data_IF_933003823451
#
_entry.id   IF_933003823451
#
_cell.length_a   1.000
_cell.length_b   1.000
_cell.length_c   1.000
_cell.angle_alpha   90.00
_cell.angle_beta   90.00
_cell.angle_gamma   90.00
#
_symmetry.space_group_name_H-M   'P 1'
#
loop_
_entity.id
_entity.type
_entity.pdbx_description
1 polymer ?
#
# COMPACT_ATOMS: atom_id res chain seq x y z
N UNK A 1 -8.85 -2.99 -20.70
CA UNK A 1 -7.94 -2.41 -19.96
C UNK A 1 -6.74 -2.41 -19.08
N UNK A 2 -6.35 -1.77 -18.80
CA UNK A 2 -4.67 -1.82 -18.15
C UNK A 2 -4.90 -2.42 -16.59
N UNK A 3 -6.48 -1.24 -15.92
CA UNK A 3 -6.63 -1.17 -14.90
C UNK A 3 -7.91 -1.43 -14.53
N UNK A 4 -8.10 -2.04 -13.49
CA UNK A 4 -9.83 -2.55 -13.72
C UNK A 4 -10.07 -2.60 -12.44
N UNK A 5 -11.21 -1.84 -11.30
CA UNK A 5 -11.85 -1.54 -10.21
C UNK A 5 -12.71 -2.76 -9.79
N UNK A 6 -12.64 -3.62 -9.00
CA UNK A 6 -13.77 -4.24 -8.15
C UNK A 6 -13.95 -4.05 -6.74
N UNK A 7 -15.73 -4.38 -6.91
CA UNK A 7 -16.35 -3.74 -5.39
C UNK A 7 -16.68 -4.78 -4.65
N UNK A 8 -16.66 -5.51 -3.51
CA UNK A 8 -17.29 -6.00 -2.55
C UNK A 8 -17.58 -5.57 -1.32
N UNK A 9 -18.99 -4.92 -1.16
CA UNK A 9 -19.10 -4.56 0.34
C UNK A 9 -18.15 -2.83 0.62
N UNK A 10 -17.36 -3.15 1.08
CA UNK A 10 -16.66 -2.04 1.65
C UNK A 10 -15.11 -2.22 1.49
N UNK A 11 -14.98 -2.98 0.06
CA UNK A 11 -13.05 -2.91 -0.02
C UNK A 11 -13.25 -2.95 -1.58
N UNK A 12 -12.62 -2.41 -2.00
CA UNK A 12 -12.39 -2.25 -3.44
C UNK A 12 -10.63 -2.93 -3.93
N UNK A 13 -11.07 -3.17 -4.53
CA UNK A 13 -9.78 -4.41 -5.52
C UNK A 13 -9.27 -3.55 -6.51
N UNK A 14 -8.07 -2.95 -6.62
CA UNK A 14 -8.23 -2.37 -7.75
C UNK A 14 -6.76 -3.04 -8.34
N UNK A 15 -7.29 -3.78 -9.68
CA UNK A 15 -6.48 -5.07 -10.22
C UNK A 15 -5.81 -3.88 -11.68
N UNK A 16 -4.08 -4.29 -11.07
CA UNK A 16 -3.54 -4.16 -12.11
C UNK A 16 -3.42 -5.22 -13.37
N UNK A 17 -4.01 -5.03 -14.62
CA UNK A 17 -3.66 -5.94 -15.42
C UNK A 17 -3.34 -6.02 -17.01
N UNK A 18 -1.72 -6.28 -16.97
CA UNK A 18 -0.55 -6.11 -17.94
C UNK A 18 0.01 -7.64 -17.99
N UNK A 19 -0.43 -8.58 -17.56
CA UNK A 19 0.48 -9.65 -17.70
C UNK A 19 1.80 -10.08 -18.20
N UNK A 20 1.58 -9.75 -19.62
CA UNK A 20 1.98 -9.98 -20.94
C UNK A 20 3.18 -8.53 -20.78
N UNK A 21 3.48 -7.65 -20.03
CA UNK A 21 4.33 -7.24 -19.37
C UNK A 21 4.61 -7.40 -18.47
N UNK A 22 4.48 -8.34 -17.61
CA UNK A 22 4.36 -8.29 -16.08
C UNK A 22 4.14 -7.24 -15.10
N UNK A 23 2.37 -6.69 -15.92
CA UNK A 23 2.62 -5.68 -14.90
C UNK A 23 3.17 -4.36 -14.35
N UNK A 24 3.94 -4.40 -15.55
CA UNK A 24 4.51 -3.00 -15.89
C UNK A 24 3.89 -1.83 -16.23
N UNK A 25 4.01 -0.33 -15.81
CA UNK A 25 3.12 0.09 -15.85
C UNK A 25 3.98 1.67 -16.81
N UNK A 26 2.97 2.11 -17.86
CA UNK A 26 3.77 3.08 -18.79
C UNK A 26 2.49 4.45 -18.19
N UNK A 27 2.88 5.72 -18.87
CA UNK A 27 1.95 6.39 -18.60
C UNK A 27 0.43 6.65 -18.15
N UNK A 28 -0.09 6.34 -19.68
CA UNK A 28 -1.81 5.66 -19.34
C UNK A 28 -1.63 4.90 -18.13
N UNK A 29 -1.50 3.89 -18.21
CA UNK A 29 -1.37 2.93 -17.06
C UNK A 29 -1.72 3.21 -15.27
N UNK A 30 -0.31 4.38 -15.74
CA UNK A 30 -0.04 5.28 -14.40
C UNK A 30 -1.48 6.38 -13.81
N UNK A 31 -1.58 7.07 -15.10
CA UNK A 31 -2.99 7.65 -14.97
C UNK A 31 -4.70 7.14 -14.61
N UNK A 32 -4.83 5.81 -15.20
CA UNK A 32 -5.66 4.86 -14.67
C UNK A 32 -5.37 4.00 -13.34
N UNK A 33 -4.48 4.06 -12.92
CA UNK A 33 -4.18 3.83 -11.23
C UNK A 33 -4.35 4.79 -10.12
N UNK A 34 -4.22 5.97 -10.48
CA UNK A 34 -4.17 7.41 -9.86
C UNK A 34 -5.18 7.69 -10.08
N UNK A 35 -6.51 7.41 -11.34
CA UNK A 35 -7.72 7.45 -11.09
C UNK A 35 -8.40 6.75 -10.33
N UNK A 36 -8.04 5.67 -10.14
CA UNK A 36 -8.84 4.60 -9.45
C UNK A 36 -9.02 4.90 -8.09
N UNK A 37 -7.66 5.18 -7.48
CA UNK A 37 -7.44 5.56 -6.42
C UNK A 37 -8.12 7.21 -5.63
N UNK A 38 -8.58 8.06 -6.80
CA UNK A 38 -8.52 8.87 -6.43
C UNK A 38 -10.79 8.66 -6.42
N UNK A 39 -10.65 7.69 -7.24
CA UNK A 39 -12.62 7.32 -7.38
C UNK A 39 -13.00 6.55 -5.83
N UNK A 40 -11.77 5.33 -5.33
CA UNK A 40 -11.97 4.75 -3.96
C UNK A 40 -11.74 5.95 -2.87
N UNK A 41 -11.55 7.11 -2.55
CA UNK A 41 -11.08 8.35 -1.37
C UNK A 41 -11.98 8.43 -1.75
N UNK A 42 -12.78 8.95 -3.05
CA UNK A 42 -14.14 9.91 -3.24
C UNK A 42 -15.50 8.72 -2.51
N UNK A 43 -15.20 7.57 -2.70
CA UNK A 43 -16.44 6.89 -2.64
C UNK A 43 -16.61 6.58 -1.25
N UNK A 44 -17.65 7.37 -0.07
CA UNK A 44 -18.10 7.25 1.27
C UNK A 44 -18.26 5.96 1.42
N UNK A 45 -18.51 5.32 0.46
CA UNK A 45 -19.21 3.38 0.64
C UNK A 45 -17.75 2.47 1.14
N UNK A 46 -16.59 3.33 0.46
CA UNK A 46 -15.63 2.20 0.05
C UNK A 46 -14.71 2.62 1.46
N UNK A 47 -13.74 1.66 2.75
CA UNK A 47 -13.55 1.82 3.59
C UNK A 47 -12.14 1.69 3.41
N UNK A 48 -11.56 -0.27 2.89
CA UNK A 48 -10.46 -0.03 2.45
C UNK A 48 -9.98 -0.54 0.80
N UNK A 49 -8.63 -0.54 0.25
CA UNK A 49 -8.39 -0.83 -1.00
C UNK A 49 -7.38 -1.90 -0.98
N UNK A 50 -7.87 -2.57 -2.00
CA UNK A 50 -6.81 -3.63 -2.23
C UNK A 50 -5.98 -3.54 -3.40
N UNK A 51 -4.21 -3.33 -3.35
CA UNK A 51 -3.88 -3.13 -5.07
C UNK A 51 -3.55 -4.89 -5.59
N UNK A 52 -3.50 -5.21 -6.27
CA UNK A 52 -3.48 -6.98 -6.66
C UNK A 52 -2.87 -6.82 -8.29
N UNK A 53 -1.85 -7.43 -8.80
CA UNK A 53 -1.37 -7.62 -9.68
C UNK A 53 -1.97 -9.20 -10.66
N UNK A 54 -2.70 -8.92 -11.58
CA UNK A 54 -2.83 -10.03 -12.71
C UNK A 54 -1.81 -11.03 -12.79
N UNK A 55 -2.04 -12.36 -12.76
CA UNK A 55 -1.04 -12.99 -14.05
C UNK A 55 0.26 -13.44 -13.33
N UNK A 56 0.42 -13.69 -11.64
CA UNK A 56 1.26 -14.20 -11.42
C UNK A 56 2.40 -13.20 -10.87
N UNK A 57 2.32 -11.73 -11.05
CA UNK A 57 3.12 -11.06 -10.62
C UNK A 57 2.38 -9.75 -10.09
N UNK A 58 3.39 -8.95 -9.68
CA UNK A 58 2.70 -7.83 -8.65
C UNK A 58 2.90 -6.63 -9.34
N UNK A 59 3.96 -6.02 -9.55
CA UNK A 59 4.56 -5.16 -10.59
C UNK A 59 5.96 -5.49 -11.05
N UNK A 60 5.93 -5.02 -12.30
CA UNK A 60 7.88 -5.08 -12.57
C UNK A 60 8.17 -3.57 -12.51
N UNK A 61 7.74 -2.63 -12.43
CA UNK A 61 8.08 -1.20 -12.08
C UNK A 61 7.76 -0.64 -13.17
N UNK A 62 8.36 0.72 -13.93
CA UNK A 62 7.96 1.40 -14.74
C UNK A 62 8.17 0.51 -16.49
N UNK A 63 7.13 0.66 -17.45
CA UNK A 63 7.29 0.21 -18.76
C UNK A 63 8.51 0.90 -19.19
N UNK A 64 9.87 -0.08 -19.32
CA UNK A 64 11.16 0.80 -20.16
C UNK A 64 10.77 0.76 -21.81
N UNK A 65 9.86 -0.45 -22.52
CA UNK A 65 9.64 0.15 -23.65
C UNK A 65 9.04 1.17 -23.97
N UNK A 66 8.20 1.99 -22.71
CA UNK A 66 8.12 2.65 -23.18
C UNK A 66 8.35 4.39 -22.96
N UNK A 67 9.91 4.20 -22.16
CA UNK A 67 10.89 5.28 -22.17
C UNK A 67 10.80 5.96 -23.27
N UNK A 68 10.87 7.67 -23.60
CA UNK A 68 11.24 8.38 -24.82
C UNK A 68 9.93 8.47 -25.91
N UNK A 69 8.84 8.04 -25.50
CA UNK A 69 7.42 7.56 -26.40
C UNK A 69 6.53 8.10 -25.61
N UNK A 70 5.47 8.59 -26.48
CA UNK A 70 4.26 8.89 -26.04
C UNK A 70 3.59 8.44 -24.82
N UNK A 71 4.07 7.09 -24.65
CA UNK A 71 3.71 6.46 -23.57
C UNK A 71 4.58 6.18 -21.94
N UNK A 72 5.26 7.19 -22.07
CA UNK A 72 6.20 7.26 -21.21
C UNK A 72 5.40 8.07 -20.07
N UNK A 73 6.29 7.49 -18.73
CA UNK A 73 5.66 7.89 -17.24
C UNK A 73 5.90 9.87 -17.43
N UNK A 74 4.59 10.65 -16.72
CA UNK A 74 5.24 11.80 -16.29
C UNK A 74 6.09 11.61 -15.09
N UNK A 75 6.81 12.43 -15.96
CA UNK A 75 8.11 13.06 -14.71
C UNK A 75 8.44 14.01 -14.56
N UNK A 76 7.60 14.95 -13.31
CA UNK A 76 7.32 16.03 -13.05
C UNK A 76 7.72 16.15 -11.49
N UNK A 77 7.81 17.47 -10.81
CA UNK A 77 8.10 17.78 -9.37
C UNK A 77 6.63 17.96 -9.09
N UNK A 78 5.18 18.00 -9.50
CA UNK A 78 4.22 18.25 -9.37
C UNK A 78 3.09 17.46 -9.83
N UNK A 79 1.91 17.05 -9.03
CA UNK A 79 1.31 15.98 -9.56
C UNK A 79 1.16 14.87 -9.33
N UNK A 80 0.81 13.61 -10.07
CA UNK A 80 0.73 12.50 -9.76
C UNK A 80 1.93 11.89 -9.76
N UNK A 81 2.63 10.66 -8.72
CA UNK A 81 3.94 10.26 -8.93
C UNK A 81 4.03 9.62 -10.62
N UNK A 82 5.44 9.06 -11.17
CA UNK A 82 5.20 8.63 -12.18
C UNK A 82 4.63 6.77 -12.43
N UNK A 83 4.63 6.31 -11.44
CA UNK A 83 3.47 5.19 -10.91
C UNK A 83 2.58 5.61 -10.74
N UNK A 84 1.80 6.49 -10.83
CA UNK A 84 0.61 7.00 -10.62
C UNK A 84 0.25 7.65 -9.03
N UNK A 85 -0.29 6.44 -8.00
CA UNK A 85 -0.66 7.12 -6.95
C UNK A 85 0.42 7.26 -5.84
N UNK A 86 1.26 7.12 -6.19
CA UNK A 86 2.78 6.92 -5.36
C UNK A 86 2.87 8.12 -4.61
N UNK A 87 2.49 9.29 -4.97
CA UNK A 87 2.55 10.70 -4.32
C UNK A 87 1.36 11.02 -3.82
N UNK A 88 0.00 9.81 -3.99
CA UNK A 88 -1.11 10.37 -3.15
C UNK A 88 -1.00 10.51 -1.49
N UNK A 89 -1.93 11.38 -0.63
CA UNK A 89 -2.15 10.53 0.59
C UNK A 89 -3.79 10.26 0.68
N UNK A 90 -3.59 9.25 0.54
CA UNK A 90 -5.36 8.56 0.76
C UNK A 90 -6.01 8.80 2.27
N UNK A 91 -7.06 8.47 2.80
CA UNK A 91 -7.53 9.09 4.26
C UNK A 91 -7.49 7.77 4.61
N UNK A 92 -7.75 6.50 3.08
CA UNK A 92 -8.47 5.62 3.39
C UNK A 92 -7.02 4.36 3.24
N UNK A 93 -6.88 3.51 4.28
CA UNK A 93 -5.79 2.56 3.41
C UNK A 93 -5.80 1.44 2.53
N UNK A 94 -4.95 1.44 2.59
CA UNK A 94 -4.16 0.53 1.25
C UNK A 94 -4.04 -0.60 1.44
N UNK A 95 -3.95 -2.23 0.55
CA UNK A 95 -3.20 -3.14 1.24
C UNK A 95 -2.51 -3.53 -0.15
N UNK A 96 -1.36 -4.09 -0.40
CA UNK A 96 -0.94 -4.48 -1.31
C UNK A 96 -0.73 -5.83 -1.12
N UNK A 97 -1.66 -7.06 -2.32
CA UNK A 97 -1.25 -8.30 -2.22
C UNK A 97 -0.40 -8.42 -3.34
N UNK A 98 0.69 -8.95 -2.92
CA UNK A 98 1.68 -9.37 -3.65
C UNK A 98 2.28 -10.73 -4.40
N UNK A 99 1.48 -11.40 -5.44
CA UNK A 99 2.52 -12.57 -5.92
C UNK A 99 3.85 -11.96 -6.98
N UNK A 100 4.35 -13.16 -7.17
CA UNK A 100 5.88 -12.95 -7.92
C UNK A 100 6.34 -11.75 -6.98
N UNK A 101 6.59 -11.06 -8.32
CA UNK A 101 7.77 -10.02 -8.50
C UNK A 101 7.29 -8.81 -7.92
N UNK A 102 7.40 -8.39 -6.85
CA UNK A 102 7.65 -6.54 -6.85
C UNK A 102 8.72 -5.62 -6.85
N UNK A 103 9.05 -5.28 -7.97
CA UNK A 103 9.82 -4.59 -8.26
C UNK A 103 10.51 -3.77 -9.04
N UNK A 104 11.51 -2.73 -8.46
CA UNK A 104 11.53 -1.45 -9.18
C UNK A 104 10.72 -0.10 -8.96
N UNK A 105 9.51 0.44 -9.70
CA UNK A 105 8.57 1.05 -9.59
C UNK A 105 7.40 0.31 -8.62
N UNK A 106 7.56 -1.23 -8.80
CA UNK A 106 6.27 -1.80 -8.56
C UNK A 106 6.63 -2.07 -6.81
N UNK A 107 7.94 -1.90 -6.58
CA UNK A 107 8.19 -2.29 -5.01
C UNK A 107 7.98 -0.94 -4.41
N UNK A 108 7.94 0.16 -5.12
CA UNK A 108 7.49 1.46 -4.85
C UNK A 108 5.58 1.73 -4.59
N UNK A 109 5.11 1.59 -5.43
CA UNK A 109 3.95 0.65 -5.67
C UNK A 109 3.56 -0.23 -3.78
N UNK A 110 4.13 -1.12 -4.19
CA UNK A 110 4.09 -1.78 -2.83
C UNK A 110 4.02 -0.92 -1.52
N UNK A 111 5.37 0.13 -1.54
CA UNK A 111 5.74 0.40 -0.14
C UNK A 111 4.50 1.52 -0.23
N UNK A 112 4.03 2.10 -1.01
CA UNK A 112 2.59 3.23 -1.05
C UNK A 112 1.81 3.14 -0.15
N UNK A 113 1.53 1.21 -0.13
CA UNK A 113 0.39 0.93 0.46
C UNK A 113 0.83 0.26 1.64
N UNK A 114 -0.43 0.62 2.84
CA UNK A 114 -0.18 0.69 4.25
C UNK A 114 0.54 -0.61 4.50
N UNK A 115 -0.26 -2.15 4.08
CA UNK A 115 0.33 -3.39 4.44
C UNK A 115 0.70 -4.34 3.24
N UNK A 116 1.39 -5.46 3.17
CA UNK A 116 1.89 -6.46 1.93
C UNK A 116 1.50 -7.49 2.69
N UNK A 117 0.58 -7.99 2.01
CA UNK A 117 0.69 -9.88 1.81
C UNK A 117 0.71 -10.08 1.00
N UNK A 118 2.14 -10.88 1.01
CA UNK A 118 3.09 -11.49 0.06
C UNK A 118 2.60 -13.06 0.06
N UNK A 119 3.13 -13.64 -1.31
CA UNK A 119 2.98 -15.10 -1.27
C UNK A 119 4.39 -15.40 -1.29
N UNK A 120 4.58 -16.91 -0.89
CA UNK A 120 5.60 -17.47 -0.01
C UNK A 120 7.05 -17.50 -1.09
N UNK A 121 6.58 -17.56 -1.97
CA UNK A 121 7.28 -17.30 -3.98
C UNK A 121 7.49 -15.93 -4.07
N UNK A 122 7.18 -14.76 -3.43
CA UNK A 122 7.14 -13.41 -3.98
C UNK A 122 8.38 -12.76 -3.64
N UNK A 123 9.22 -12.08 -3.95
CA UNK A 123 10.27 -11.23 -4.82
C UNK A 123 10.19 -9.85 -5.19
N UNK A 124 10.86 -9.47 -3.89
CA UNK A 124 10.76 -8.03 -3.65
C UNK A 124 12.35 -7.33 -3.92
N UNK A 125 12.60 -6.12 -4.51
CA UNK A 125 13.45 -5.72 -5.48
C UNK A 125 13.90 -4.24 -5.60
N UNK A 126 15.06 -3.68 -5.80
CA UNK A 126 15.34 -2.30 -6.57
C UNK A 126 16.08 -2.86 -7.62
N UNK A 127 15.35 -3.48 -8.62
CA UNK A 127 16.32 -3.98 -10.02
C UNK A 127 15.98 -3.02 -11.10
N UNK A 128 16.10 -2.22 -10.73
CA UNK A 128 15.73 -0.65 -11.46
C UNK A 128 17.40 -0.54 -11.83
N UNK A 129 18.31 -0.47 -10.03
CA UNK A 129 19.72 -0.37 -10.27
C UNK A 129 20.51 -1.23 -11.71
N UNK A 130 19.98 -2.41 -12.39
CA UNK A 130 20.73 -2.91 -13.40
C UNK A 130 20.51 -1.83 -14.61
N UNK A 131 20.03 -0.88 -14.73
CA UNK A 131 19.56 -0.42 -16.32
C UNK A 131 19.94 1.58 -15.32
N UNK A 132 20.51 1.48 -13.87
CA UNK A 132 20.75 3.07 -14.13
C UNK A 132 19.22 3.91 -13.56
N UNK A 133 18.14 3.14 -14.06
CA UNK A 133 16.49 3.84 -13.53
C UNK A 133 16.44 4.16 -12.29
N UNK A 134 16.00 5.74 -11.60
CA UNK A 134 16.15 5.99 -10.17
C UNK A 134 14.58 5.44 -10.12
N UNK A 135 14.90 5.06 -8.06
CA UNK A 135 13.38 5.64 -7.54
C UNK A 135 13.19 6.88 -7.30
N UNK A 136 12.21 7.11 -7.88
CA UNK A 136 11.61 8.34 -8.02
C UNK A 136 9.85 8.34 -7.46
N UNK A 137 9.18 7.30 -7.14
CA UNK A 137 7.92 7.18 -6.25
C UNK A 137 8.15 7.07 -5.12
N UNK A 138 8.59 7.35 -4.06
CA UNK A 138 9.41 7.14 -2.87
C UNK A 138 9.98 6.34 -2.25
N UNK A 139 10.54 5.28 -3.24
CA UNK A 139 11.53 4.20 -2.81
C UNK A 139 12.32 4.24 -1.60
N UNK A 140 13.18 5.38 -2.14
CA UNK A 140 14.41 5.92 -1.34
C UNK A 140 13.82 6.63 -0.03
N UNK A 141 12.54 6.84 0.00
CA UNK A 141 12.07 7.31 1.46
C UNK A 141 11.34 6.47 2.02
N UNK A 142 10.27 5.58 1.82
CA UNK A 142 9.71 4.66 2.58
C UNK A 142 10.21 3.49 2.99
N UNK A 143 11.20 3.07 1.81
CA UNK A 143 11.97 1.63 2.27
C UNK A 143 12.67 1.95 3.83
N UNK A 144 13.89 3.06 3.77
CA UNK A 144 14.62 2.98 5.43
C UNK A 144 13.59 2.97 6.36
N UNK A 145 12.56 3.99 6.28
CA UNK A 145 11.54 4.26 7.12
C UNK A 145 11.28 2.61 7.59
N UNK A 146 10.71 1.74 6.59
CA UNK A 146 9.94 0.52 7.37
C UNK A 146 10.99 -0.63 7.58
N UNK A 147 12.10 -0.67 6.84
CA UNK A 147 13.07 -1.72 7.35
C UNK A 147 14.46 -1.39 7.92
N UNK A 148 14.66 -0.08 8.12
CA UNK A 148 15.88 0.28 8.57
C UNK A 148 17.01 1.02 7.33
N UNK A 149 17.86 2.19 7.92
CA UNK A 149 18.09 2.56 6.62
C UNK A 149 19.64 1.18 6.28
N UNK A 150 20.11 0.81 6.67
CA UNK A 150 21.38 -0.48 6.89
C UNK A 150 20.75 -1.59 5.29
N UNK A 151 19.38 -1.87 5.92
CA UNK A 151 18.88 -3.03 5.52
C UNK A 151 18.22 -2.68 3.66
N UNK A 152 17.84 -0.93 3.56
CA UNK A 152 17.45 -0.39 2.75
C UNK A 152 18.81 -0.05 1.84
N UNK A 153 19.56 0.51 2.20
CA UNK A 153 21.13 1.13 1.40
C UNK A 153 21.22 -0.62 1.08
N UNK A 154 21.19 -1.60 1.84
CA UNK A 154 22.06 -3.25 0.71
C UNK A 154 20.85 -3.18 -0.43
N UNK A 155 19.84 -3.48 -0.01
CA UNK A 155 18.85 -3.28 -1.47
C UNK A 155 19.03 -2.55 -2.56
N UNK A 156 18.90 -1.17 -2.36
CA UNK A 156 19.24 -0.11 -3.28
C UNK A 156 20.72 0.12 -3.76
N UNK A 157 21.64 -0.39 -3.11
CA UNK A 157 22.97 -0.25 -3.74
C UNK A 157 23.40 -1.68 -4.80
N UNK A 158 22.52 -3.07 -4.05
CA UNK A 158 23.18 -4.40 -4.95
C UNK A 158 21.96 -4.37 -5.82
N UNK A 159 21.04 -4.05 -5.62
CA UNK A 159 19.42 -4.70 -6.70
C UNK A 159 18.91 -6.13 -6.75
N UNK A 160 19.24 -7.03 -5.02
CA UNK A 160 19.43 -7.87 -5.09
C UNK A 160 17.89 -8.40 -4.79
N UNK A 161 18.46 -9.20 -5.16
CA UNK A 161 16.47 -10.25 -4.71
C UNK A 161 16.31 -10.03 -2.86
N UNK A 162 14.95 -10.11 -2.78
CA UNK A 162 14.85 -10.51 -1.13
C UNK A 162 13.26 -11.02 -1.38
N UNK A 163 13.59 -12.48 -0.89
CA UNK A 163 12.32 -13.49 -1.10
C UNK A 163 11.30 -12.93 0.05
N UNK A 164 10.11 -13.60 -0.20
CA UNK A 164 9.30 -13.15 1.03
C UNK A 164 9.02 -13.53 2.41
N UNK A 165 10.07 -14.72 2.80
CA UNK A 165 10.29 -15.00 3.97
C UNK A 165 11.34 -13.57 4.68
N UNK A 166 12.59 -13.38 3.85
CA UNK A 166 13.24 -12.36 4.54
C UNK A 166 12.41 -11.50 4.53
N UNK A 167 11.79 -10.70 3.52
CA UNK A 167 10.56 -9.85 3.20
C UNK A 167 10.19 -9.56 4.96
N UNK A 168 9.57 -10.77 5.29
CA UNK A 168 8.81 -10.90 6.62
C UNK A 168 9.32 -10.76 7.96
N UNK A 169 10.71 -11.07 7.58
CA UNK A 169 11.77 -10.96 8.78
C UNK A 169 12.20 -9.60 9.29
N UNK A 170 12.55 -8.94 8.16
CA UNK A 170 13.32 -7.51 7.55
C UNK A 170 11.73 -6.77 7.97
N UNK A 171 10.80 -7.18 8.56
CA UNK A 171 9.34 -6.24 8.36
C UNK A 171 8.52 -5.39 6.66
N UNK A 172 9.47 -5.85 5.83
CA UNK A 172 9.06 -5.46 4.54
C UNK A 172 7.43 -5.86 3.94
N UNK A 173 7.60 -7.40 4.51
CA UNK A 173 5.96 -7.70 4.65
C UNK A 173 5.03 -8.13 6.05
N UNK A 174 4.46 -7.53 5.45
CA UNK A 174 3.32 -7.94 7.16
C UNK A 174 2.95 -9.29 7.32
N UNK A 175 2.81 -10.38 6.02
CA UNK A 175 1.96 -11.28 6.42
C UNK A 175 2.38 -12.30 5.41
N UNK A 176 3.04 -13.53 5.28
CA UNK A 176 3.20 -14.20 3.80
C UNK A 176 2.01 -15.54 3.93
N UNK A 177 1.88 -15.60 2.81
CA UNK A 177 0.97 -16.66 2.44
C UNK A 177 1.32 -17.76 1.51
N UNK A 178 0.52 -18.81 1.48
CA UNK A 178 0.88 -20.07 0.03
C UNK A 178 0.44 -19.03 -1.18
N UNK A 179 1.21 -19.63 -2.27
CA UNK A 179 1.27 -19.16 -3.81
C UNK A 179 -0.27 -18.97 -4.27
N UNK A 180 -1.18 -18.52 -4.62
CA UNK A 180 -2.10 -17.74 -5.08
C UNK A 180 -2.74 -17.60 -4.35
N UNK A 181 -2.63 -17.28 -2.87
CA UNK A 181 -3.35 -16.73 -2.05
C UNK A 181 -3.36 -15.34 -1.82
N UNK A 182 -2.56 -14.61 -2.09
CA UNK A 182 -2.18 -13.02 -1.79
C UNK A 182 -3.59 -12.26 -2.20
N UNK A 183 -4.14 -12.57 -2.92
CA UNK A 183 -5.17 -11.68 -3.14
C UNK A 183 -6.10 -11.93 -2.10
N UNK A 184 -7.12 -13.01 -2.32
CA UNK A 184 -7.71 -13.58 -1.26
C UNK A 184 -7.14 -12.84 0.10
N UNK A 185 -6.12 -13.15 0.79
CA UNK A 185 -5.65 -12.89 2.26
C UNK A 185 -5.93 -11.55 2.29
N UNK A 186 -5.29 -10.62 1.33
CA UNK A 186 -5.53 -9.16 1.63
C UNK A 186 -7.01 -8.96 1.59
N UNK A 187 -8.18 -9.12 0.53
CA UNK A 187 -9.57 -9.05 0.62
C UNK A 187 -9.73 -9.16 1.99
N UNK A 188 -9.89 -10.89 2.75
CA UNK A 188 -9.94 -10.92 3.79
C UNK A 188 -9.68 -10.12 5.27
N UNK A 189 -8.36 -9.74 4.91
CA UNK A 189 -7.31 -8.67 5.57
C UNK A 189 -8.52 -7.12 5.72
N UNK A 190 -8.56 -6.76 4.39
CA UNK A 190 -9.27 -5.70 4.20
C UNK A 190 -10.92 -5.20 4.80
N UNK A 191 -11.85 -6.59 4.60
CA UNK A 191 -12.89 -6.64 5.17
C UNK A 191 -12.81 -6.79 6.81
N UNK A 192 -11.88 -7.41 7.11
CA UNK A 192 -11.86 -7.35 8.88
C UNK A 192 -11.46 -6.02 9.55
N UNK A 193 -10.73 -5.02 8.64
CA UNK A 193 -10.52 -3.44 8.81
C UNK A 193 -11.03 -2.74 8.28
N UNK A 194 -12.07 -3.27 7.38
CA UNK A 194 -13.26 -2.18 7.23
C UNK A 194 -14.33 -2.61 8.35
N UNK A 195 -14.27 -3.44 9.22
CA UNK A 195 -15.34 -3.78 10.66
C UNK A 195 -15.46 -2.37 11.38
N UNK A 196 -14.36 -2.18 11.52
CA UNK A 196 -13.37 -1.52 12.45
C UNK A 196 -14.34 -0.23 12.51
N UNK A 197 -14.75 1.01 13.56
CA UNK A 197 -14.78 2.21 13.71
C UNK A 197 -13.80 2.75 12.66
N UNK A 198 -14.29 3.62 11.83
CA UNK A 198 -13.24 4.07 10.89
C UNK A 198 -12.71 5.28 11.11
N UNK A 199 -13.49 6.57 11.74
CA UNK A 199 -13.13 7.81 11.95
C UNK A 199 -11.55 7.74 13.18
N UNK A 200 -11.87 6.58 14.18
CA UNK A 200 -11.01 6.18 14.87
C UNK A 200 -9.76 5.79 14.10
N UNK A 201 -9.87 4.80 12.99
CA UNK A 201 -9.03 3.60 12.79
C UNK A 201 -8.06 4.92 11.60
N UNK A 202 -8.80 5.97 10.73
CA UNK A 202 -8.34 6.89 10.01
C UNK A 202 -7.48 7.88 10.99
N UNK A 203 -8.12 8.06 11.74
CA UNK A 203 -7.44 9.46 12.67
C UNK A 203 -5.85 8.38 13.06
N UNK A 204 -5.74 7.52 13.67
CA UNK A 204 -4.81 7.08 14.33
C UNK A 204 -3.68 6.83 12.85
N UNK A 205 -4.26 5.89 11.90
CA UNK A 205 -3.78 6.10 10.46
C UNK A 205 -2.87 7.48 10.04
N UNK A 206 -3.54 8.50 9.76
CA UNK A 206 -3.14 9.86 9.70
C UNK A 206 -1.90 10.35 10.81
N UNK A 207 -2.26 10.21 12.05
CA UNK A 207 -1.21 10.58 13.13
C UNK A 207 0.08 9.95 12.81
N UNK A 208 0.10 8.80 12.43
CA UNK A 208 1.06 7.78 12.39
C UNK A 208 1.76 8.60 10.86
N UNK A 209 1.06 8.75 9.75
CA UNK A 209 1.91 9.04 8.47
C UNK A 209 2.67 11.01 9.31
N UNK A 210 1.66 11.56 10.20
CA UNK A 210 1.88 13.23 10.13
C UNK A 210 3.32 13.46 10.72
N UNK A 211 3.46 12.52 11.92
CA UNK A 211 4.60 12.61 12.72
C UNK A 211 6.01 12.40 12.21
N UNK A 212 6.03 11.79 10.72
CA UNK A 212 7.07 11.57 10.64
C UNK A 212 8.07 13.15 9.74
N UNK A 213 9.48 13.14 10.81
CA UNK A 213 10.16 14.02 10.49
C UNK A 213 10.02 15.55 11.45
N UNK A 214 8.74 14.56 12.72
CA UNK A 214 8.57 15.87 13.21
C UNK A 214 9.46 15.15 15.08
N UNK A 215 9.95 15.96 15.60
CA UNK A 215 10.19 16.21 17.39
C UNK A 215 9.00 15.42 17.56
N UNK A 216 9.74 14.16 18.94
CA UNK A 216 8.58 13.73 19.41
C UNK A 216 7.59 14.65 20.53
N UNK A 217 7.48 15.75 20.89
CA UNK A 217 6.59 16.88 21.21
C UNK A 217 5.40 16.85 20.52
N UNK A 218 5.69 17.37 19.22
CA UNK A 218 5.43 18.26 18.32
C UNK A 218 4.27 16.74 18.01
N UNK A 219 5.22 15.67 17.78
CA UNK A 219 4.35 14.48 17.01
C UNK A 219 2.98 14.08 18.14
N UNK A 220 3.35 13.59 19.51
CA UNK A 220 2.33 13.52 20.39
C UNK A 220 1.55 14.57 20.54
N UNK A 221 1.37 16.08 20.41
CA UNK A 221 0.67 17.01 20.59
C UNK A 221 -0.50 16.86 19.27
N UNK A 222 0.47 16.57 18.23
CA UNK A 222 -0.38 15.63 16.80
C UNK A 222 -1.27 14.50 16.98
N UNK A 223 -0.73 13.93 17.55
CA UNK A 223 -1.23 12.31 17.95
C UNK A 223 -3.00 12.53 18.89
N UNK A 224 -2.69 13.58 19.92
CA UNK A 224 -3.80 13.90 20.51
C UNK A 224 -4.92 14.79 20.01
N UNK A 225 -4.41 15.75 18.96
CA UNK A 225 -5.65 16.17 17.77
C UNK A 225 -6.39 15.38 17.11
N UNK A 226 -5.24 14.35 16.55
CA UNK A 226 -6.36 13.21 15.79
C UNK A 226 -7.61 12.29 16.71
N UNK A 227 -6.81 12.03 17.72
CA UNK A 227 -7.63 11.24 18.95
C UNK A 227 -8.59 11.88 19.32
N UNK A 228 -8.74 13.40 20.09
CA UNK A 228 -9.45 14.35 20.39
C UNK A 228 -10.93 14.21 19.36
N UNK A 229 -10.25 14.67 17.84
CA UNK A 229 -11.24 14.81 16.54
C UNK A 229 -12.40 13.79 16.57
N UNK A 230 -12.05 12.31 16.75
CA UNK A 230 -12.61 11.50 16.82
C UNK A 230 -13.07 10.36 18.30
N UNK A 231 -12.81 11.22 19.18
CA UNK A 231 -13.45 10.66 20.78
C UNK A 231 -14.92 10.26 21.00
N UNK A 232 -16.10 11.02 19.76
CA UNK A 232 -17.33 10.72 20.02
C UNK A 232 -17.61 9.32 19.66
N UNK A 233 -17.14 8.55 18.29
CA UNK A 233 -16.99 7.33 18.28
C UNK A 233 -16.67 6.75 19.06
N UNK A 234 -15.21 6.73 20.07
CA UNK A 234 -14.72 6.38 21.01
C UNK A 234 -15.72 5.71 22.42
N UNK A 235 -16.79 6.90 22.19
CA UNK A 235 -17.62 6.94 23.44
C UNK A 235 -18.93 6.28 23.02
N UNK A 236 -19.17 5.96 21.70
CA UNK A 236 -20.22 4.79 21.32
C UNK A 236 -19.38 3.43 21.57
N UNK A 237 -18.48 2.85 20.99
CA UNK A 237 -17.43 2.09 21.37
C UNK A 237 -17.73 1.73 23.10
N UNK A 238 -17.42 2.25 24.07
CA UNK A 238 -17.25 2.52 25.02
C UNK A 238 -18.64 1.87 25.63
N UNK A 239 -19.98 2.46 25.26
CA UNK A 239 -20.93 2.24 25.66
C UNK A 239 -21.48 0.83 25.17
N UNK A 240 -21.25 0.38 23.72
CA UNK A 240 -21.37 -1.20 23.41
C UNK A 240 -20.51 -1.68 24.27
N UNK A 241 -19.21 -1.71 24.57
CA UNK A 241 -18.42 -2.46 25.75
C UNK A 241 -18.48 -2.88 27.09
N UNK A 242 -19.26 -1.41 27.59
CA UNK A 242 -20.34 -2.05 28.52
C UNK A 242 -21.63 -2.75 28.59
N UNK A 243 -22.46 -2.72 27.39
CA UNK A 243 -23.07 -3.55 27.04
C UNK A 243 -22.92 -4.98 27.06
N UNK A 244 -21.54 -5.19 26.81
CA UNK A 244 -21.23 -6.56 26.75
C UNK A 244 -20.33 -6.97 25.56
N UNK A 245 -20.37 -6.03 24.38
CA UNK A 245 -19.85 -6.33 23.26
C UNK A 245 -18.23 -6.47 23.56
N UNK A 246 -17.24 -7.64 22.38
CA UNK A 246 -16.04 -7.83 22.92
C UNK A 246 -15.08 -8.09 24.18
N UNK A 247 -16.29 -8.76 24.74
CA UNK A 247 -15.64 -9.22 26.21
C UNK A 247 -14.46 -10.30 26.05
N UNK A 248 -13.31 -10.14 26.25
CA UNK A 248 -12.32 -11.30 26.86
C UNK A 248 -11.42 -11.57 25.59
N UNK A 249 -11.79 -10.42 24.97
CA UNK A 249 -10.77 -10.14 23.50
C UNK A 249 -11.45 -11.04 22.42
N UNK A 250 -12.54 -10.89 22.34
CA UNK A 250 -13.26 -10.94 21.27
C UNK A 250 -13.65 -10.24 20.43
N UNK A 251 -12.98 -10.23 18.54
CA UNK A 251 -13.57 -9.88 17.55
C UNK A 251 -14.93 -10.06 17.06
N UNK A 252 -15.75 -10.99 17.39
CA UNK A 252 -16.99 -11.29 17.00
C UNK A 252 -18.03 -10.35 17.32
N UNK A 253 -18.62 -9.71 16.61
CA UNK A 253 -19.94 -8.83 16.34
C UNK A 253 -19.41 -7.34 17.09
N UNK A 254 -18.32 -7.07 16.71
CA UNK A 254 -18.07 -5.65 16.38
C UNK A 254 -18.34 -4.94 15.14
#
# INVERSE_FOLDING_TARGET
MPVRVERREHVTTVVLSRPEARNAVDGPTAAELAAAFRAFEADDTARVAVLWGEGGTFCAGADLKAVGTERGNRVAEDGDGPMGPTRMRLSKPVIAAVAGHAVAGGLELALWCDLRVAEEDAVFGVFCRRWGVPLIDGGTVRLPRLIGAGRAMDMILTGRPVPAREAYDIGLANRVVPAGRARAEAEELAAAVARFPQACLRGDRASVLDQEGQDEETAMRGELRHGVAVLAEGLEGAARFAGGAGRHGTFTGL
#
